data_IF_340119370066
#
_entry.id   IF_340119370066
#
_cell.length_a   1.000
_cell.length_b   1.000
_cell.length_c   1.000
_cell.angle_alpha   90.00
_cell.angle_beta   90.00
_cell.angle_gamma   90.00
#
_symmetry.space_group_name_H-M   'P 1'
#
loop_
_entity.id
_entity.type
_entity.pdbx_description
1 polymer ?
#
# COMPACT_ATOMS: atom_id res chain seq x y z
N UNK A 1 7.82 -20.01 -5.07
CA UNK A 1 8.59 -20.63 -5.57
C UNK A 1 9.64 -19.29 -5.61
N UNK A 2 10.64 -20.03 -4.73
CA UNK A 2 11.63 -19.17 -4.28
C UNK A 2 12.65 -19.33 -4.80
N UNK A 3 13.94 -18.02 -4.82
CA UNK A 3 15.14 -18.07 -5.31
C UNK A 3 15.97 -19.35 -4.88
N UNK A 4 15.96 -20.11 -3.99
CA UNK A 4 16.28 -21.38 -3.45
C UNK A 4 15.96 -22.38 -3.91
N UNK A 5 14.50 -21.91 -4.30
CA UNK A 5 14.19 -23.84 -5.37
C UNK A 5 14.37 -23.79 -6.36
N UNK A 6 15.21 -22.72 -7.31
CA UNK A 6 15.71 -22.22 -8.35
C UNK A 6 17.16 -22.69 -8.89
N UNK A 7 17.97 -22.50 -7.48
CA UNK A 7 19.19 -21.96 -7.23
C UNK A 7 19.67 -23.15 -6.30
N UNK A 8 19.07 -24.17 -5.96
CA UNK A 8 19.43 -25.19 -5.18
C UNK A 8 19.72 -25.12 -3.44
N UNK A 9 18.75 -24.93 -3.56
CA UNK A 9 19.06 -23.91 -1.49
C UNK A 9 19.99 -22.65 -1.67
N UNK A 10 21.07 -22.44 -2.32
CA UNK A 10 21.55 -21.12 -2.64
C UNK A 10 21.05 -19.74 -2.59
N UNK A 11 21.84 -18.35 -2.20
CA UNK A 11 21.25 -17.03 -2.58
C UNK A 11 21.59 -16.66 -4.33
N UNK A 12 21.07 -16.16 -4.48
CA UNK A 12 21.33 -15.82 -6.26
C UNK A 12 22.54 -14.06 -6.01
N UNK A 13 23.83 -14.51 -5.20
CA UNK A 13 24.11 -13.48 -4.79
C UNK A 13 24.86 -12.24 -6.06
N UNK A 14 25.19 -12.43 -7.21
CA UNK A 14 25.74 -11.70 -8.45
C UNK A 14 23.88 -10.53 -8.43
N UNK A 15 23.13 -10.64 -8.05
CA UNK A 15 22.01 -9.59 -7.75
C UNK A 15 21.62 -9.26 -6.35
N UNK A 16 22.26 -9.65 -5.30
CA UNK A 16 21.86 -9.62 -3.69
C UNK A 16 20.58 -10.52 -3.44
N UNK A 17 19.62 -11.03 -4.56
CA UNK A 17 19.12 -11.81 -4.33
C UNK A 17 19.28 -13.40 -2.81
N UNK A 18 18.19 -13.12 -1.82
CA UNK A 18 18.60 -14.00 -0.89
C UNK A 18 17.83 -15.46 -1.63
N UNK A 19 18.46 -16.57 -1.09
CA UNK A 19 17.30 -17.92 -1.45
C UNK A 19 15.88 -17.85 -0.64
N UNK A 20 16.05 -17.08 0.24
CA UNK A 20 14.09 -16.63 0.61
C UNK A 20 13.58 -15.91 -0.45
N UNK A 21 13.89 -14.67 -0.64
CA UNK A 21 13.18 -14.30 -1.73
C UNK A 21 12.00 -14.92 -2.83
N UNK A 22 10.85 -14.39 -2.92
CA UNK A 22 10.12 -15.01 -3.70
C UNK A 22 10.96 -14.69 -5.68
N UNK A 23 10.59 -15.64 -6.16
CA UNK A 23 11.53 -15.76 -7.38
C UNK A 23 9.99 -15.82 -8.22
N UNK A 24 8.80 -16.70 -7.94
CA UNK A 24 7.93 -16.70 -8.53
C UNK A 24 6.60 -16.85 -7.58
N UNK A 25 5.67 -16.23 -7.72
CA UNK A 25 4.37 -16.19 -6.64
C UNK A 25 3.64 -17.42 -7.76
N UNK A 26 2.89 -18.31 -6.44
CA UNK A 26 2.06 -19.25 -7.17
C UNK A 26 3.58 -20.27 -8.16
N UNK A 27 4.60 -20.39 -8.19
CA UNK A 27 5.00 -20.94 -9.28
C UNK A 27 5.21 -22.48 -9.09
N UNK A 28 5.00 -22.58 -8.01
CA UNK A 28 5.00 -24.56 -7.40
C UNK A 28 3.56 -24.52 -7.47
N UNK A 29 2.47 -23.90 -7.43
CA UNK A 29 1.10 -24.32 -7.87
C UNK A 29 1.30 -24.87 -9.52
N UNK A 30 2.03 -24.47 -10.55
CA UNK A 30 2.49 -24.44 -11.74
C UNK A 30 3.17 -25.81 -11.75
N UNK A 31 4.40 -26.18 -11.12
CA UNK A 31 5.50 -26.87 -10.97
C UNK A 31 5.39 -27.94 -10.16
N UNK A 32 4.26 -28.50 -9.30
CA UNK A 32 4.12 -29.14 -8.34
C UNK A 32 3.19 -29.95 -9.38
N UNK A 33 2.86 -31.36 -9.45
CA UNK A 33 1.60 -32.12 -9.76
C UNK A 33 1.05 -32.14 -8.55
N UNK A 34 0.38 -31.35 -8.21
CA UNK A 34 -0.34 -31.17 -7.06
C UNK A 34 -2.10 -30.37 -7.83
N UNK A 35 -3.17 -30.98 -7.58
CA UNK A 35 -4.16 -29.90 -7.71
C UNK A 35 -4.63 -28.73 -6.95
N UNK A 36 -5.35 -27.83 -7.21
CA UNK A 36 -6.07 -26.65 -6.11
C UNK A 36 -6.51 -27.27 -5.31
N UNK A 37 -7.25 -28.82 -4.48
CA UNK A 37 -7.79 -29.31 -3.54
C UNK A 37 -6.47 -29.68 -2.63
N UNK A 38 -5.42 -29.87 -3.10
CA UNK A 38 -4.17 -30.28 -2.16
C UNK A 38 -3.26 -29.33 -1.75
N UNK A 39 -3.46 -28.15 -2.02
CA UNK A 39 -3.39 -26.76 -1.47
C UNK A 39 -4.40 -26.38 0.06
N UNK A 40 -3.99 -25.96 1.16
CA UNK A 40 -4.45 -25.43 2.21
C UNK A 40 -4.64 -23.99 1.98
N UNK A 41 -6.22 -23.70 1.77
CA UNK A 41 -6.53 -22.15 1.42
C UNK A 41 -6.39 -20.89 2.50
N UNK A 42 -5.36 -21.56 3.44
CA UNK A 42 -4.53 -20.31 4.78
C UNK A 42 -3.26 -20.53 3.65
N UNK A 43 -2.35 -21.06 3.40
CA UNK A 43 -1.35 -21.05 2.07
C UNK A 43 -1.87 -20.43 1.09
N UNK A 44 -2.57 -20.92 0.05
CA UNK A 44 -2.75 -19.91 -0.87
C UNK A 44 -3.94 -18.42 -0.47
N UNK A 45 -4.06 -18.03 0.63
CA UNK A 45 -4.35 -16.40 0.95
C UNK A 45 -3.15 -15.85 1.07
N UNK A 46 -2.70 -16.41 2.20
CA UNK A 46 -1.34 -16.11 2.73
C UNK A 46 0.01 -15.41 1.59
N UNK A 47 -0.23 -16.74 0.39
CA UNK A 47 0.39 -16.19 -0.88
C UNK A 47 0.04 -15.12 -1.40
N UNK A 48 -1.27 -14.92 -1.81
CA UNK A 48 -1.79 -14.20 -2.53
C UNK A 48 -1.90 -12.82 -1.81
N UNK A 49 -1.88 -12.36 -0.65
CA UNK A 49 -1.50 -11.61 0.13
C UNK A 49 -0.42 -10.84 0.01
N UNK A 50 0.80 -12.19 0.00
CA UNK A 50 2.07 -11.76 -0.04
C UNK A 50 2.21 -11.00 -1.09
N UNK A 51 1.93 -11.33 -2.33
CA UNK A 51 2.25 -11.49 -3.83
C UNK A 51 1.93 -9.82 -3.91
N UNK A 52 0.30 -9.20 -3.60
CA UNK A 52 -0.05 -8.07 -3.88
C UNK A 52 0.45 -7.07 -3.08
N UNK A 53 0.92 -7.38 -1.74
CA UNK A 53 1.84 -6.21 -0.83
C UNK A 53 2.72 -6.45 -1.29
N UNK A 54 4.01 -7.50 -1.67
CA UNK A 54 5.06 -7.31 -2.36
C UNK A 54 5.07 -5.96 -3.86
N UNK A 55 4.09 -6.54 -4.18
CA UNK A 55 4.08 -5.41 -5.89
C UNK A 55 3.61 -4.43 -5.79
N UNK A 56 2.77 -3.76 -4.21
CA UNK A 56 2.31 -2.98 -4.19
C UNK A 56 3.99 -1.99 -3.40
N UNK A 57 4.52 -2.76 -2.82
CA UNK A 57 6.08 -2.01 -1.96
C UNK A 57 6.91 -1.80 -3.53
N UNK A 58 7.42 -2.62 -4.24
CA UNK A 58 8.04 -2.58 -5.19
C UNK A 58 7.22 -1.27 -6.02
N UNK A 59 6.36 -1.13 -6.74
CA UNK A 59 6.11 -0.32 -7.21
C UNK A 59 6.17 1.42 -7.00
N UNK A 60 5.60 1.25 -5.89
CA UNK A 60 5.62 2.31 -4.75
C UNK A 60 7.29 2.88 -4.66
N UNK A 61 8.17 1.99 -4.16
CA UNK A 61 9.44 2.72 -4.34
C UNK A 61 10.29 3.35 -5.69
N UNK A 62 9.56 1.88 -6.90
CA UNK A 62 10.08 2.87 -8.25
C UNK A 62 9.94 4.19 -7.91
N UNK A 63 8.44 4.23 -8.12
CA UNK A 63 7.57 5.53 -8.40
C UNK A 63 8.47 6.90 -6.89
N UNK A 64 8.67 6.52 -5.67
CA UNK A 64 9.11 7.03 -4.89
C UNK A 64 10.79 7.48 -5.57
N UNK A 65 11.89 6.45 -5.93
CA UNK A 65 13.20 6.89 -6.56
C UNK A 65 13.23 7.46 -7.51
N UNK A 66 12.25 7.61 -8.43
CA UNK A 66 11.82 8.66 -9.51
C UNK A 66 11.61 9.94 -9.17
N UNK A 67 11.33 10.17 -8.48
CA UNK A 67 10.68 11.57 -7.84
C UNK A 67 12.04 11.69 -6.48
N UNK A 68 12.94 10.86 -6.35
CA UNK A 68 13.50 11.21 -5.21
C UNK A 68 12.88 11.29 -3.84
N UNK A 69 12.12 10.58 -3.33
CA UNK A 69 11.00 10.95 -2.39
C UNK A 69 12.06 9.59 -1.94
N UNK A 70 11.90 10.01 0.10
CA UNK A 70 12.11 8.93 1.02
C UNK A 70 11.33 8.38 2.08
N UNK A 71 10.20 9.25 1.86
CA UNK A 71 8.86 8.60 2.40
C UNK A 71 7.91 8.56 1.92
N UNK A 72 7.09 7.40 2.27
CA UNK A 72 5.68 6.90 1.12
C UNK A 72 4.73 6.26 2.08
N UNK A 73 3.72 7.45 2.50
CA UNK A 73 2.62 7.17 3.06
C UNK A 73 1.75 6.12 2.47
N UNK A 74 1.16 4.99 3.16
CA UNK A 74 0.49 4.19 2.70
C UNK A 74 -1.13 4.73 3.13
N UNK A 75 -2.47 4.78 2.31
CA UNK A 75 -3.56 4.67 2.25
C UNK A 75 -4.57 3.89 2.07
N UNK A 76 -5.72 4.33 2.46
CA UNK A 76 -7.03 3.40 1.72
C UNK A 76 -6.97 2.22 2.81
N UNK A 77 -8.24 1.13 2.17
CA UNK A 77 -9.05 0.42 3.35
C UNK A 77 -7.78 -1.36 2.71
N UNK A 78 -7.46 -1.37 2.32
CA UNK A 78 -6.36 -2.89 1.92
C UNK A 78 -5.33 -2.85 3.04
N UNK A 79 -4.80 -2.02 3.76
CA UNK A 79 -4.16 -1.91 5.25
C UNK A 79 -4.74 -2.51 6.15
N UNK A 80 -5.77 -1.71 6.58
CA UNK A 80 -6.50 -1.16 8.18
C UNK A 80 -6.08 -2.07 9.33
N UNK A 81 -4.52 -1.62 9.34
CA UNK A 81 -3.96 -1.72 10.25
C UNK A 81 -3.43 -3.13 10.80
N UNK A 82 -3.90 -3.92 9.35
CA UNK A 82 -3.28 -5.44 9.44
C UNK A 82 -1.75 -5.72 9.54
N UNK A 83 -1.24 -6.46 10.77
CA UNK A 83 0.14 -5.97 10.98
C UNK A 83 0.95 -6.65 10.02
N UNK A 84 0.38 -8.16 9.59
CA UNK A 84 1.51 -8.79 8.86
C UNK A 84 1.05 -8.23 7.25
N UNK A 85 0.43 -7.67 6.53
CA UNK A 85 0.45 -6.48 5.74
C UNK A 85 1.42 -5.32 5.69
N UNK A 86 1.57 -4.65 6.76
CA UNK A 86 2.33 -3.31 7.22
C UNK A 86 3.52 -3.60 6.95
N UNK A 87 3.75 -5.04 7.85
CA UNK A 87 5.18 -5.27 7.90
C UNK A 87 5.97 -5.81 6.46
N UNK A 88 4.80 -6.52 5.65
CA UNK A 88 5.23 -7.30 3.75
C UNK A 88 5.57 -5.98 2.90
N UNK A 89 4.66 -5.09 3.28
CA UNK A 89 5.12 -3.68 2.21
C UNK A 89 6.34 -3.11 3.05
N UNK A 90 6.96 -2.79 4.30
CA UNK A 90 7.50 -2.08 4.99
C UNK A 90 9.04 -3.03 4.32
N UNK A 91 8.69 -4.48 4.79
CA UNK A 91 10.51 -5.08 4.29
C UNK A 91 10.51 -5.02 2.35
N UNK A 92 9.29 -5.17 1.45
CA UNK A 92 9.60 -4.75 0.24
C UNK A 92 10.27 -3.18 0.10
N UNK A 93 9.78 -2.08 0.54
CA UNK A 93 10.34 -0.52 0.42
C UNK A 93 11.85 -0.71 0.33
N UNK A 94 11.88 -1.20 2.40
CA UNK A 94 13.35 -1.16 2.93
C UNK A 94 14.39 -2.54 2.09
N UNK A 95 13.81 -3.64 1.55
CA UNK A 95 14.78 -4.19 0.69
C UNK A 95 15.27 -3.43 -0.54
N UNK A 96 14.01 -2.98 -1.37
CA UNK A 96 14.19 -2.45 -2.81
C UNK A 96 15.02 -0.99 -2.78
N UNK A 97 15.17 -0.30 -1.69
CA UNK A 97 15.19 0.93 -1.77
C UNK A 97 16.77 1.16 -0.39
N UNK A 98 17.41 -0.49 -0.38
CA UNK A 98 18.89 -0.70 0.57
C UNK A 98 18.56 0.37 1.85
N UNK A 99 17.14 0.81 2.09
CA UNK A 99 17.21 1.25 3.62
C UNK A 99 16.39 2.80 3.39
N UNK A 100 16.93 3.42 2.53
CA UNK A 100 16.85 4.86 1.84
C UNK A 100 15.43 5.25 1.93
N UNK A 101 14.54 4.57 1.38
CA UNK A 101 13.28 4.79 1.91
C UNK A 101 12.48 4.20 2.54
N UNK A 102 11.45 4.72 3.46
CA UNK A 102 10.29 4.28 4.79
C UNK A 102 9.25 3.67 3.74
N UNK A 103 8.44 2.96 4.28
CA UNK A 103 6.73 3.03 4.59
C UNK A 103 6.07 3.45 5.57
N UNK A 104 5.09 4.36 5.48
CA UNK A 104 4.46 5.30 6.54
C UNK A 104 3.03 4.79 5.82
N UNK A 105 1.93 4.74 7.50
CA UNK A 105 1.03 4.25 7.86
C UNK A 105 0.37 5.26 8.47
N UNK A 106 -0.94 5.11 8.38
CA UNK A 106 -1.83 6.18 9.16
C UNK A 106 -3.07 5.69 9.72
N UNK A 107 -2.92 6.09 11.00
CA UNK A 107 -4.14 5.47 11.78
C UNK A 107 -5.78 5.18 11.45
N UNK A 108 -5.94 6.26 10.50
CA UNK A 108 -7.23 6.79 9.87
C UNK A 108 -6.78 6.77 8.63
N UNK A 109 -6.19 5.89 7.50
CA UNK A 109 -5.45 5.62 6.00
C UNK A 109 -6.88 5.18 5.46
N UNK A 110 -7.97 4.90 5.90
CA UNK A 110 -9.47 4.57 5.08
C UNK A 110 -9.76 5.96 4.70
N UNK A 111 -9.64 6.97 5.46
CA UNK A 111 -10.81 8.23 5.70
C UNK A 111 -10.27 9.89 5.26
N UNK A 112 -8.73 9.29 4.48
CA UNK A 112 -8.39 10.75 3.92
C UNK A 112 -9.26 11.57 2.76
N UNK A 113 -9.99 10.98 1.96
CA UNK A 113 -10.92 11.41 0.48
C UNK A 113 -12.14 12.06 1.91
N UNK A 114 -12.34 11.74 2.33
CA UNK A 114 -13.70 11.92 3.01
C UNK A 114 -13.47 13.32 4.03
N UNK A 115 -11.92 13.39 5.17
CA UNK A 115 -11.71 14.60 5.66
C UNK A 115 -11.53 15.40 3.96
N UNK A 116 -10.71 15.21 3.01
CA UNK A 116 -10.48 16.07 2.19
C UNK A 116 -12.07 17.07 1.67
N UNK A 117 -13.05 16.02 1.92
CA UNK A 117 -14.22 16.29 1.50
C UNK A 117 -14.68 17.66 2.28
N UNK A 118 -14.41 17.13 3.12
CA UNK A 118 -15.28 17.55 4.66
C UNK A 118 -14.43 19.46 4.84
N UNK A 119 -13.21 19.30 4.46
CA UNK A 119 -12.57 20.52 4.45
C UNK A 119 -12.94 21.46 3.74
N UNK A 120 -13.11 20.67 2.04
CA UNK A 120 -13.01 21.48 0.96
C UNK A 120 -14.35 22.20 1.51
N UNK A 121 -15.40 21.41 1.55
CA UNK A 121 -16.52 22.34 2.17
C UNK A 121 -16.99 23.27 3.23
N UNK A 122 -15.87 23.15 4.39
CA UNK A 122 -16.01 24.60 4.91
C UNK A 122 -15.77 25.79 4.42
N UNK A 123 -14.07 25.49 3.24
CA UNK A 123 -13.33 26.46 2.79
C UNK A 123 -14.19 27.10 1.67
N UNK A 124 -15.17 26.34 1.32
CA UNK A 124 -15.94 27.36 -0.09
C UNK A 124 -17.68 27.50 0.34
N UNK A 125 -18.26 26.93 1.58
CA UNK A 125 -19.07 27.29 2.49
C UNK A 125 -19.52 28.29 2.94
N UNK A 126 -17.96 28.74 3.95
CA UNK A 126 -17.99 29.90 4.76
C UNK A 126 -18.36 31.07 3.44
N UNK A 127 -17.43 30.76 2.29
CA UNK A 127 -17.44 32.26 1.28
C UNK A 127 -19.08 32.28 0.81
N UNK A 128 -19.76 31.36 0.64
CA UNK A 128 -20.92 31.40 -0.19
C UNK A 128 -22.23 31.50 1.10
N UNK A 129 -21.86 31.42 2.23
CA UNK A 129 -22.61 31.88 3.41
C UNK A 129 -22.68 33.40 3.77
N UNK A 130 -21.25 33.44 3.60
CA UNK A 130 -20.81 35.33 3.64
C UNK A 130 -21.28 35.97 2.75
N UNK A 131 -21.47 35.08 1.23
CA UNK A 131 -21.47 35.98 0.04
C UNK A 131 -23.59 36.73 0.05
N UNK A 132 -24.07 35.03 1.06
CA UNK A 132 -25.43 35.47 0.94
C UNK A 132 -26.06 36.24 2.09
N UNK A 133 -25.09 36.42 3.06
CA UNK A 133 -25.58 37.15 4.29
C UNK A 133 -25.35 38.99 3.97
N UNK A 134 -25.07 39.20 2.87
CA UNK A 134 -25.37 40.74 2.85
C UNK A 134 -26.22 41.59 1.69
N UNK A 135 -27.63 41.18 2.01
CA UNK A 135 -28.74 41.66 1.54
C UNK A 135 -30.08 41.45 1.97
N UNK A 136 -30.31 41.67 3.11
CA UNK A 136 -31.43 41.95 2.98
C UNK A 136 -31.51 43.52 4.18
N UNK A 137 -32.02 44.52 4.17
CA UNK A 137 -32.60 45.33 5.60
C UNK A 137 -34.09 44.95 5.50
N UNK A 138 -34.07 44.17 7.37
CA UNK A 138 -35.32 44.14 7.52
C UNK A 138 -35.80 45.89 7.93
N UNK A 139 -36.35 46.24 7.28
CA UNK A 139 -37.16 47.54 7.32
C UNK A 139 -38.21 47.38 8.07
N UNK A 140 -38.04 47.51 8.98
CA UNK A 140 -39.06 47.87 9.75
C UNK A 140 -39.91 48.85 10.20
N UNK A 141 -41.13 48.71 9.46
CA UNK A 141 -42.17 50.29 9.46
C UNK A 141 -43.21 49.23 10.69
N UNK A 142 -43.65 50.11 11.41
CA UNK A 142 -44.55 50.51 12.71
C UNK A 142 -45.63 49.85 12.44
#
# INVERSE_FOLDING_TARGET
MLVGDIYGGTDYSKIGLSSTAIASSFGKAISDNKELEDYRPEDVSRSLLRMISNNIGQISYLNALRFGLKRIFFGGFFIRGHAYTMDTISVAVHFWSKGEAKAMFLRHEGFLGALGAFMSYEKHGLVDLMAHSGTTPLVVTT
#
